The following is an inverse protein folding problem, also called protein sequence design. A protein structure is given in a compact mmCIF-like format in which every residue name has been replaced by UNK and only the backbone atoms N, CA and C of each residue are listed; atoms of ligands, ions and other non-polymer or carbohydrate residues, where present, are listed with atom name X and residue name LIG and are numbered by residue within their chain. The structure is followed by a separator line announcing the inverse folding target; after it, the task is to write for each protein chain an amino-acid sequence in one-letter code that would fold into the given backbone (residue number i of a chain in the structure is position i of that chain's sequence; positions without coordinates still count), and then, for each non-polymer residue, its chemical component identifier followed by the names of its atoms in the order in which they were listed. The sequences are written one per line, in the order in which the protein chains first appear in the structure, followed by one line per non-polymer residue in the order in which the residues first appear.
data_IF_875188208229
#
_entry.id   IF_875188208229
#
_cell.length_a   1.000
_cell.length_b   1.000
_cell.length_c   1.000
_cell.angle_alpha   90.00
_cell.angle_beta   90.00
_cell.angle_gamma   90.00
#
_symmetry.space_group_name_H-M   'P 1'
#
loop_
_entity.id
_entity.type
_entity.pdbx_description
1 polymer ?
#
# COMPACT_ATOMS: atom_id res chain seq x y z
N UNK A 1 21.91 -13.03 -8.57
CA UNK A 1 22.00 -13.15 -7.01
C UNK A 1 20.65 -12.85 -6.36
N UNK A 2 20.81 -12.93 -5.13
CA UNK A 2 20.07 -12.29 -3.98
C UNK A 2 20.66 -10.71 -3.79
N UNK A 3 19.97 -10.09 -3.85
CA UNK A 3 20.23 -8.23 -3.17
C UNK A 3 19.32 -8.03 -2.12
N UNK A 4 20.00 -7.13 -1.12
CA UNK A 4 19.69 -6.31 -0.66
C UNK A 4 19.51 -4.73 -0.65
N UNK A 5 18.19 -4.39 -1.36
CA UNK A 5 18.00 -2.99 -1.62
C UNK A 5 17.60 -2.05 -1.18
N UNK A 6 18.52 -0.93 -0.53
CA UNK A 6 18.52 -0.16 -0.22
C UNK A 6 18.40 1.40 -0.37
N UNK A 7 18.34 1.29 -2.37
CA UNK A 7 18.69 3.13 -2.57
C UNK A 7 17.09 3.54 -2.63
N UNK A 8 16.12 3.00 -2.36
CA UNK A 8 14.61 3.82 -2.01
C UNK A 8 15.28 3.60 0.06
N UNK A 9 14.90 4.45 0.61
CA UNK A 9 15.00 4.54 2.17
C UNK A 9 16.78 4.96 1.78
N UNK A 10 17.50 4.77 2.12
CA UNK A 10 18.60 4.66 2.60
C UNK A 10 19.69 5.61 1.20
N UNK A 11 19.37 5.26 0.32
CA UNK A 11 19.99 6.09 -0.89
C UNK A 11 18.94 7.01 -1.59
N UNK A 12 17.51 7.29 -0.86
CA UNK A 12 17.00 8.16 -0.50
C UNK A 12 16.53 8.72 -2.52
N UNK A 13 16.20 7.24 -2.88
CA UNK A 13 15.86 7.05 -4.09
C UNK A 13 13.99 7.41 -4.10
N UNK A 14 12.79 7.84 -5.19
CA UNK A 14 11.82 7.49 -5.20
C UNK A 14 11.49 6.43 -4.89
N UNK A 15 10.37 6.13 -4.36
CA UNK A 15 9.26 4.75 -4.56
C UNK A 15 9.08 4.18 -5.37
N UNK A 16 8.57 4.82 -6.42
CA UNK A 16 8.89 4.26 -7.90
C UNK A 16 9.91 3.39 -8.51
N UNK A 17 11.28 3.69 -8.00
CA UNK A 17 12.34 3.22 -8.30
C UNK A 17 12.16 1.24 -7.77
N UNK A 18 11.42 1.08 -7.01
CA UNK A 18 11.11 0.02 -7.02
C UNK A 18 10.91 -0.93 -8.07
N UNK A 19 9.63 -0.20 -9.39
CA UNK A 19 9.26 -0.97 -10.10
C UNK A 19 10.50 -1.02 -11.19
N UNK A 20 11.45 -0.66 -11.43
CA UNK A 20 12.50 -0.48 -12.16
C UNK A 20 13.49 -1.16 -11.89
N UNK A 21 13.74 -1.76 -10.79
CA UNK A 21 14.78 -2.56 -10.41
C UNK A 21 14.67 -4.06 -10.33
N UNK A 22 15.84 -4.99 -10.74
CA UNK A 22 15.33 -6.24 -11.05
C UNK A 22 16.49 -6.86 -10.09
N UNK A 23 16.01 -7.94 -9.46
CA UNK A 23 17.14 -9.21 -9.39
C UNK A 23 16.19 -10.60 -9.36
N UNK A 24 17.15 -11.55 -9.01
CA UNK A 24 16.43 -12.83 -8.67
C UNK A 24 16.06 -13.08 -7.19
N UNK A 25 16.33 -12.56 -6.67
CA UNK A 25 15.79 -12.19 -5.47
C UNK A 25 15.86 -11.19 -4.62
N UNK A 26 14.95 -10.78 -3.92
CA UNK A 26 15.55 -9.39 -3.19
C UNK A 26 14.89 -9.76 -1.29
N UNK A 27 16.66 -9.84 -1.13
CA UNK A 27 16.69 -10.75 0.37
C UNK A 27 16.14 -9.57 1.65
N UNK A 28 16.81 -7.96 0.94
CA UNK A 28 15.77 -7.05 2.07
C UNK A 28 15.76 -5.85 1.13
N UNK A 29 14.86 -5.10 1.76
CA UNK A 29 14.63 -3.85 1.40
C UNK A 29 13.14 -3.98 3.01
N UNK A 30 13.34 -1.82 2.98
CA UNK A 30 12.91 -2.15 3.58
C UNK A 30 12.23 0.09 4.09
N UNK A 31 11.24 0.16 5.00
CA UNK A 31 10.79 1.66 4.98
C UNK A 31 10.26 2.13 6.36
N UNK A 32 10.74 2.90 6.86
CA UNK A 32 10.49 3.09 7.95
C UNK A 32 9.04 3.89 8.67
N UNK A 33 8.33 3.44 9.76
CA UNK A 33 7.23 4.15 10.44
C UNK A 33 7.45 4.05 11.75
N UNK A 34 6.89 5.18 12.25
CA UNK A 34 7.13 5.68 13.89
C UNK A 34 6.03 4.01 14.19
N UNK A 35 5.63 4.09 15.40
CA UNK A 35 4.45 2.70 15.67
C UNK A 35 2.85 3.70 15.95
N UNK A 36 1.75 3.13 15.79
CA UNK A 36 0.74 4.35 16.17
C UNK A 36 0.22 5.11 17.18
N UNK A 37 -0.35 5.72 17.24
CA UNK A 37 -0.05 6.93 18.63
C UNK A 37 -0.37 6.14 19.64
N UNK A 38 -1.35 5.14 19.73
CA UNK A 38 -1.90 4.57 21.04
C UNK A 38 -0.10 3.98 21.65
N UNK A 39 0.36 3.39 20.87
CA UNK A 39 1.99 3.10 21.22
C UNK A 39 3.04 4.53 21.57
N UNK A 40 2.78 5.16 20.94
CA UNK A 40 4.08 6.10 20.97
C UNK A 40 3.08 7.20 22.28
N UNK A 41 2.05 7.34 22.60
CA UNK A 41 1.92 7.66 24.21
C UNK A 41 2.52 7.15 25.60
N UNK A 42 2.40 5.83 25.17
CA UNK A 42 3.38 4.53 26.10
C UNK A 42 5.15 5.10 26.43
N UNK A 43 5.72 5.74 25.23
CA UNK A 43 6.75 6.07 25.55
C UNK A 43 7.07 7.75 25.52
N UNK A 44 6.32 8.56 25.29
CA UNK A 44 6.07 10.03 25.03
C UNK A 44 4.83 10.45 25.60
N UNK A 45 4.47 10.32 26.71
CA UNK A 45 3.06 10.75 27.36
C UNK A 45 2.99 12.37 27.66
N UNK A 46 3.82 12.94 27.19
CA UNK A 46 3.59 14.09 27.45
C UNK A 46 3.65 14.84 25.88
N UNK A 47 2.54 16.04 25.90
CA UNK A 47 1.70 16.91 24.73
C UNK A 47 3.42 17.39 24.00
N UNK A 48 4.37 17.86 25.26
CA UNK A 48 5.51 18.22 24.67
C UNK A 48 6.52 17.57 23.63
N UNK A 49 6.41 16.23 24.01
CA UNK A 49 6.78 15.67 23.48
C UNK A 49 6.50 14.83 21.95
N UNK A 50 5.18 15.40 21.77
CA UNK A 50 4.75 14.75 20.41
C UNK A 50 5.39 16.00 19.15
N UNK A 51 6.65 15.52 18.99
CA UNK A 51 7.52 16.13 17.64
C UNK A 51 8.62 15.24 17.47
N UNK A 52 8.23 14.87 16.25
CA UNK A 52 9.31 13.62 15.93
C UNK A 52 10.98 14.37 15.99
N UNK A 53 11.23 15.39 16.35
CA UNK A 53 12.38 15.92 16.88
C UNK A 53 12.46 16.36 18.10
N UNK A 54 11.94 16.22 19.47
CA UNK A 54 12.07 15.95 20.92
C UNK A 54 13.22 15.06 21.39
N UNK A 55 13.35 15.20 21.98
CA UNK A 55 14.89 14.10 22.55
C UNK A 55 14.06 12.84 23.29
N UNK A 56 13.14 12.57 23.36
CA UNK A 56 12.63 11.59 23.69
C UNK A 56 12.23 10.51 22.09
N UNK A 57 10.86 11.42 20.90
CA UNK A 57 10.94 10.67 20.45
C UNK A 57 12.54 10.38 19.38
N UNK A 58 13.61 11.41 19.69
CA UNK A 58 15.02 11.09 18.61
C UNK A 58 15.46 9.76 19.55
N UNK A 59 15.40 9.69 20.73
CA UNK A 59 15.98 8.43 21.54
C UNK A 59 15.65 6.84 21.37
N UNK A 60 14.05 7.35 20.74
CA UNK A 60 13.17 5.69 20.32
C UNK A 60 13.01 5.61 18.47
N UNK A 61 14.32 6.09 17.99
CA UNK A 61 15.02 6.06 16.37
C UNK A 61 15.84 4.95 16.42
N UNK A 62 15.45 3.95 15.53
CA UNK A 62 16.27 3.14 15.22
C UNK A 62 17.49 2.80 13.91
N UNK A 63 16.98 4.09 13.02
CA UNK A 63 17.65 4.46 11.99
C UNK A 63 18.46 5.40 12.50
N UNK A 64 18.60 6.16 13.75
CA UNK A 64 19.91 6.94 14.30
C UNK A 64 18.98 8.17 14.13
N UNK A 65 19.93 9.45 14.30
CA UNK A 65 19.56 10.89 14.19
C UNK A 65 18.84 11.45 13.02
N UNK A 66 19.52 11.01 11.54
CA UNK A 66 19.25 11.59 10.63
C UNK A 66 17.47 10.40 9.81
N UNK A 67 17.24 9.79 10.99
CA UNK A 67 15.98 9.14 9.77
C UNK A 67 14.33 9.33 10.25
N UNK A 68 14.25 10.58 11.29
CA UNK A 68 13.50 11.46 11.30
C UNK A 68 13.24 12.21 10.06
N UNK A 69 14.02 13.26 9.94
CA UNK A 69 14.41 13.85 8.75
C UNK A 69 13.83 13.30 7.61
N UNK A 70 14.43 12.03 6.95
CA UNK A 70 13.97 11.03 6.38
C UNK A 70 12.79 10.71 6.29
N UNK A 71 12.10 10.18 6.91
CA UNK A 71 10.46 10.20 7.00
C UNK A 71 9.85 11.30 6.49
N UNK A 72 10.31 12.55 7.41
CA UNK A 72 9.23 13.74 6.85
C UNK A 72 10.15 14.11 5.85
N UNK A 73 11.09 14.17 4.87
CA UNK A 73 11.09 13.88 3.42
C UNK A 73 10.55 13.51 2.64
N UNK A 74 10.59 12.03 2.80
CA UNK A 74 9.56 11.29 2.02
C UNK A 74 7.81 11.53 2.29
N UNK A 75 7.51 11.67 3.56
CA UNK A 75 6.29 11.98 3.95
C UNK A 75 5.69 12.87 2.89
N UNK A 76 6.44 14.29 3.00
CA UNK A 76 5.86 15.91 2.00
C UNK A 76 6.42 15.35 0.67
N UNK A 77 7.36 14.18 -0.43
CA UNK A 77 7.30 14.38 -1.47
C UNK A 77 6.17 13.15 -2.18
N UNK A 78 5.42 12.53 -0.94
CA UNK A 78 4.15 11.63 -1.59
C UNK A 78 2.90 12.20 -0.83
N UNK A 79 3.07 12.86 -0.36
CA UNK A 79 1.59 13.69 0.76
C UNK A 79 1.39 14.88 1.38
N UNK A 80 0.44 15.44 1.56
CA UNK A 80 0.51 16.97 1.74
C UNK A 80 0.59 17.11 3.62
N UNK A 81 0.94 18.26 3.81
CA UNK A 81 1.42 18.24 5.52
C UNK A 81 0.51 18.22 6.06
N UNK A 82 0.90 17.12 6.95
CA UNK A 82 -0.11 16.72 8.14
C UNK A 82 -0.85 17.63 9.05
N UNK A 83 -1.57 17.25 9.54
CA UNK A 83 -2.44 18.88 10.68
C UNK A 83 -1.82 18.70 11.84
N UNK A 84 -1.68 17.87 12.21
CA UNK A 84 -0.71 17.95 13.82
C UNK A 84 0.03 16.75 14.03
N UNK A 85 0.65 16.09 14.68
CA UNK A 85 1.22 15.01 14.96
C UNK A 85 0.80 13.78 15.05
N UNK A 86 -0.32 13.17 15.85
CA UNK A 86 -1.24 12.07 15.00
C UNK A 86 -1.30 11.82 13.90
N UNK A 87 -2.25 13.09 13.24
CA UNK A 87 -2.13 12.85 11.24
C UNK A 87 -0.28 12.14 11.21
N UNK A 88 0.50 13.18 11.59
CA UNK A 88 1.99 12.83 11.14
C UNK A 88 2.21 11.22 10.55
N UNK A 89 1.68 10.32 12.30
CA UNK A 89 1.82 9.58 12.44
C UNK A 89 0.83 8.39 11.39
N UNK A 90 -0.23 8.81 11.28
CA UNK A 90 -1.42 7.78 10.64
C UNK A 90 -0.52 8.11 9.06
N UNK A 91 -0.32 9.29 9.12
CA UNK A 91 -0.12 9.26 7.76
C UNK A 91 1.69 8.59 7.07
N UNK A 92 2.39 8.57 8.45
CA UNK A 92 3.66 7.77 7.98
C UNK A 92 3.62 6.33 7.91
N UNK A 93 2.59 5.86 8.76
CA UNK A 93 1.95 4.69 8.54
C UNK A 93 1.54 4.00 7.28
N UNK A 94 0.85 5.13 6.60
CA UNK A 94 -0.04 4.63 5.31
C UNK A 94 1.25 4.39 4.22
N UNK A 95 2.40 5.44 4.30
CA UNK A 95 3.60 5.45 3.60
C UNK A 95 4.01 4.66 3.60
N UNK A 96 4.72 3.93 4.47
CA UNK A 96 4.97 2.68 4.40
C UNK A 96 4.60 1.60 4.23
N UNK A 97 3.35 1.68 4.23
CA UNK A 97 2.26 0.68 3.87
C UNK A 97 2.46 0.90 2.06
N UNK A 98 2.62 1.72 1.80
CA UNK A 98 2.56 2.47 0.47
C UNK A 98 3.87 1.72 -0.47
N UNK A 99 4.93 2.16 0.13
CA UNK A 99 6.24 1.63 -0.31
C UNK A 99 7.02 0.64 -0.18
N UNK A 100 6.68 -0.51 0.54
CA UNK A 100 6.52 -1.85 1.04
C UNK A 100 4.99 -2.12 -0.09
N UNK A 101 4.33 -2.19 -0.59
CA UNK A 101 3.23 -2.86 -1.28
C UNK A 101 3.45 -2.62 -2.74
N UNK A 102 4.36 -1.24 -3.26
CA UNK A 102 5.02 -1.27 -4.41
C UNK A 102 6.52 -1.74 -4.80
N UNK A 103 7.30 -2.25 -3.62
CA UNK A 103 8.29 -3.16 -3.80
C UNK A 103 7.91 -4.92 -4.11
N UNK A 104 6.97 -5.16 -3.31
CA UNK A 104 6.35 -6.27 -3.39
C UNK A 104 5.67 -6.87 -4.78
N UNK A 105 4.85 -5.66 -5.28
CA UNK A 105 4.03 -5.67 -6.24
C UNK A 105 5.18 -5.98 -7.82
N UNK A 106 6.24 -4.84 -7.96
CA UNK A 106 6.86 -4.99 -8.37
C UNK A 106 7.72 -6.15 -9.00
N UNK A 107 8.44 -6.47 -7.37
CA UNK A 107 9.09 -8.21 -7.30
C UNK A 107 8.73 -8.79 -7.72
N UNK A 108 6.88 -9.01 -7.60
CA UNK A 108 6.04 -10.37 -7.59
C UNK A 108 5.87 -10.13 -9.26
N UNK A 109 5.85 -8.68 -10.10
CA UNK A 109 5.39 -9.03 -11.48
C UNK A 109 6.60 -9.63 -12.61
N UNK A 110 8.04 -9.13 -11.90
CA UNK A 110 9.33 -9.93 -12.60
C UNK A 110 9.03 -11.20 -12.53
N UNK A 111 8.00 -11.84 -11.84
CA UNK A 111 8.14 -13.47 -12.07
C UNK A 111 8.05 -13.66 -13.24
N UNK A 112 8.72 -15.13 -13.82
CA UNK A 112 9.64 -15.83 -13.33
C UNK A 112 11.03 -14.96 -12.81
N UNK A 113 11.62 -14.39 -13.39
CA UNK A 113 12.64 -13.79 -12.85
C UNK A 113 13.27 -13.52 -11.14
N UNK A 114 12.11 -12.51 -10.95
CA UNK A 114 12.36 -12.90 -9.24
C UNK A 114 11.56 -13.54 -8.66
N UNK A 115 12.06 -14.43 -7.92
CA UNK A 115 11.23 -15.77 -7.05
C UNK A 115 11.29 -15.61 -5.76
N UNK A 116 11.50 -14.57 -5.32
CA UNK A 116 11.80 -13.90 -3.47
C UNK A 116 11.71 -12.81 -3.88
N UNK A 117 11.16 -12.39 -2.21
CA UNK A 117 11.05 -10.92 -1.93
C UNK A 117 10.66 -10.94 -0.35
N UNK A 118 11.59 -10.43 0.36
CA UNK A 118 11.71 -10.69 1.92
C UNK A 118 11.79 -9.04 1.70
N UNK A 119 11.14 -8.33 3.16
CA UNK A 119 11.05 -6.88 3.32
C UNK A 119 12.01 -7.16 5.02
N UNK A 120 12.59 -5.80 5.27
CA UNK A 120 13.06 -5.58 6.44
C UNK A 120 12.21 -4.55 7.13
N UNK A 121 11.21 -5.07 8.37
CA UNK A 121 11.22 -6.36 9.09
C UNK A 121 10.33 -6.77 9.85
N UNK A 122 9.92 -7.76 10.17
CA UNK A 122 8.99 -8.05 11.00
C UNK A 122 8.12 -7.57 11.89
N UNK A 123 9.06 -7.32 13.42
CA UNK A 123 8.49 -6.36 14.31
C UNK A 123 9.81 -6.41 15.00
N UNK A 124 9.73 -5.40 16.31
CA UNK A 124 10.63 -4.66 17.15
C UNK A 124 10.61 -5.30 18.23
N UNK A 125 12.12 -4.91 18.90
CA UNK A 125 12.27 -5.75 20.22
C UNK A 125 12.59 -4.60 21.26
N UNK A 126 11.80 -3.36 20.98
CA UNK A 126 12.09 -1.85 22.04
C UNK A 126 10.94 -1.30 21.33
N UNK A 127 10.25 -0.17 21.93
CA UNK A 127 9.52 1.10 21.48
C UNK A 127 10.18 1.81 20.32
N UNK A 128 10.08 1.95 19.32
CA UNK A 128 10.63 2.50 18.46
C UNK A 128 10.11 2.96 16.96
N UNK A 129 10.77 3.64 16.49
CA UNK A 129 10.76 4.02 14.89
C UNK A 129 11.38 3.61 14.11
N UNK A 130 10.79 1.87 12.98
CA UNK A 130 11.68 1.08 12.26
C UNK A 130 11.31 1.07 11.42
N UNK A 131 11.61 -0.13 10.55
CA UNK A 131 11.31 -0.85 9.31
C UNK A 131 10.46 -2.10 9.80
N UNK A 132 9.75 -2.20 11.30
CA UNK A 132 9.24 -2.92 11.16
C UNK A 132 7.80 -3.31 10.69
N UNK A 133 6.82 -4.10 10.77
CA UNK A 133 5.04 -4.26 10.00
C UNK A 133 4.66 -4.45 11.59
N UNK A 134 5.39 -5.00 12.84
CA UNK A 134 4.54 -5.17 13.87
C UNK A 134 5.44 -4.47 15.15
N UNK A 135 4.39 -3.84 15.66
CA UNK A 135 5.64 -2.36 16.57
C UNK A 135 6.07 -3.51 17.92
N UNK A 136 6.55 -2.82 19.23
CA UNK A 136 7.22 -3.77 20.34
C UNK A 136 6.19 -4.02 21.16
N UNK A 137 4.75 -3.42 21.04
CA UNK A 137 3.46 -3.62 22.04
C UNK A 137 2.67 -4.81 21.28
N UNK A 138 3.12 -5.15 19.95
CA UNK A 138 2.32 -6.52 19.18
C UNK A 138 0.98 -5.79 18.03
N UNK A 139 1.10 -4.36 18.32
CA UNK A 139 0.31 -4.18 17.53
C UNK A 139 0.79 -3.90 15.79
N UNK A 140 -0.40 -4.73 15.05
CA UNK A 140 0.45 -4.52 13.64
C UNK A 140 0.15 -2.78 13.12
N UNK A 141 1.43 -2.58 12.42
CA UNK A 141 1.05 -1.51 11.20
C UNK A 141 0.45 -1.52 10.30
N UNK A 142 0.35 -0.24 9.40
CA UNK A 142 -0.41 -0.19 8.30
C UNK A 142 0.34 -1.11 6.93
N UNK A 143 1.89 -1.48 7.19
CA UNK A 143 2.22 -2.04 5.97
C UNK A 143 1.72 -3.67 6.61
N UNK A 144 1.42 -4.13 7.31
CA UNK A 144 1.32 -5.21 7.49
C UNK A 144 0.10 -5.67 6.61
N UNK A 145 -1.00 -4.75 6.61
CA UNK A 145 -2.12 -5.30 5.86
C UNK A 145 -1.81 -4.73 4.56
N UNK A 146 -1.29 -3.87 4.11
CA UNK A 146 -0.86 -3.85 2.59
C UNK A 146 0.01 -4.90 2.19
N UNK A 147 1.07 -5.55 3.05
CA UNK A 147 1.86 -6.61 2.53
C UNK A 147 1.04 -7.46 3.21
N UNK A 148 -0.19 -8.21 3.37
CA UNK A 148 -1.00 -9.38 3.32
C UNK A 148 -1.96 -9.19 2.54
N UNK A 149 -2.10 -8.09 1.92
CA UNK A 149 -3.14 -8.24 0.52
C UNK A 149 -2.27 -8.83 -0.74
N UNK A 150 -1.31 -8.03 -0.67
CA UNK A 150 0.19 -8.22 -2.36
C UNK A 150 0.65 -9.49 -2.21
N UNK A 151 0.64 -10.14 -0.77
CA UNK A 151 1.11 -11.74 -0.92
C UNK A 151 0.33 -12.56 -0.91
N UNK A 152 -0.88 -12.21 -1.16
CA UNK A 152 -2.21 -13.49 -1.51
C UNK A 152 -1.57 -14.28 -2.81
N UNK A 153 -2.27 -15.39 -2.50
CA UNK A 153 -1.91 -16.49 -3.89
C UNK A 153 -2.19 -15.55 -5.10
N UNK A 154 -3.23 -15.02 -4.84
CA UNK A 154 -2.87 -14.16 -6.67
C UNK A 154 -3.02 -12.62 -6.25
N UNK A 155 -2.31 -11.80 -7.45
CA UNK A 155 -2.09 -10.57 -7.02
C UNK A 155 -2.62 -9.86 -8.32
N UNK A 156 -3.81 -9.13 -8.66
CA UNK A 156 -4.25 -7.87 -9.43
C UNK A 156 -3.08 -6.98 -9.12
N UNK A 157 -2.27 -6.42 -10.11
CA UNK A 157 -1.46 -5.13 -9.89
C UNK A 157 -1.45 -4.32 -11.28
N UNK A 158 -2.38 -3.62 -11.08
CA UNK A 158 -2.39 -2.10 -12.08
C UNK A 158 -1.11 -1.70 -11.89
N UNK A 159 -1.10 -0.87 -12.85
CA UNK A 159 0.64 0.02 -13.11
C UNK A 159 0.38 0.54 -14.92
N UNK A 160 1.06 1.73 -14.80
CA UNK A 160 1.02 2.75 -16.17
C UNK A 160 2.65 2.31 -16.72
N UNK A 161 2.84 2.57 -17.49
CA UNK A 161 4.29 2.08 -18.41
C UNK A 161 4.55 3.51 -18.82
N UNK A 162 5.67 3.64 -18.95
CA UNK A 162 5.98 4.94 -19.88
C UNK A 162 5.21 5.13 -21.27
N UNK A 163 5.05 4.86 -22.13
CA UNK A 163 3.89 5.00 -23.21
C UNK A 163 2.55 5.71 -22.76
N UNK A 164 2.21 5.53 -21.19
CA UNK A 164 0.84 5.92 -20.66
C UNK A 164 0.29 4.39 -21.06
N UNK A 165 0.30 3.81 -21.31
CA UNK A 165 -0.94 2.33 -21.22
C UNK A 165 -1.00 2.12 -19.90
N UNK A 166 -1.97 2.02 -19.84
CA UNK A 166 -2.92 1.03 -18.19
C UNK A 166 -2.72 -0.53 -18.20
N UNK A 167 -1.73 -0.82 -17.80
CA UNK A 167 -1.49 -2.26 -17.95
C UNK A 167 -2.10 -2.83 -16.24
N UNK A 168 -3.07 -3.82 -16.63
CA UNK A 168 -3.45 -5.13 -15.09
C UNK A 168 -2.34 -6.62 -15.17
N UNK A 169 -1.09 -6.34 -14.74
CA UNK A 169 -1.20 -7.78 -14.45
C UNK A 169 -2.08 -8.58 -13.43
N UNK A 170 -1.67 -9.92 -13.54
CA UNK A 170 -2.05 -10.87 -12.50
C UNK A 170 -1.23 -11.93 -12.45
N UNK A 171 -0.96 -11.88 -11.13
CA UNK A 171 0.62 -12.64 -10.67
C UNK A 171 0.27 -13.92 -10.05
N UNK A 172 0.34 -15.31 -10.08
CA UNK A 172 -0.02 -16.57 -9.73
C UNK A 172 0.77 -17.48 -9.14
N UNK A 173 1.17 -17.45 -7.45
CA UNK A 173 1.61 -18.70 -6.84
C UNK A 173 0.86 -20.21 -7.02
N UNK A 174 -0.61 -20.02 -7.72
CA UNK A 174 -1.15 -21.27 -7.32
C UNK A 174 -0.20 -22.47 -8.75
N UNK A 175 -0.38 -23.38 -7.87
CA UNK A 175 0.41 -24.50 -8.97
C UNK A 175 -0.51 -25.00 -9.92
N UNK A 176 -1.67 -24.94 -10.07
CA UNK A 176 -2.71 -25.27 -11.09
C UNK A 176 -3.22 -23.93 -11.80
N UNK A 177 -3.64 -23.86 -13.01
CA UNK A 177 -4.57 -23.02 -13.68
C UNK A 177 -5.77 -23.02 -13.11
N UNK A 178 -5.95 -21.38 -13.26
CA UNK A 178 -7.63 -21.16 -13.10
C UNK A 178 -7.97 -20.29 -13.74
N UNK A 179 -9.23 -20.50 -14.09
CA UNK A 179 -10.52 -19.16 -14.92
C UNK A 179 -10.73 -18.22 -13.74
N UNK A 180 -11.18 -17.12 -14.48
CA UNK A 180 -11.56 -15.81 -13.67
C UNK A 180 -12.52 -14.63 -14.42
N UNK A 181 -12.94 -13.84 -14.30
CA UNK A 181 -13.48 -12.91 -14.45
C UNK A 181 -12.61 -11.31 -14.15
N UNK A 182 -12.44 -11.07 -14.85
CA UNK A 182 -11.58 -9.36 -14.41
C UNK A 182 -12.62 -8.05 -14.56
N UNK A 183 -12.72 -7.17 -13.55
CA UNK A 183 -13.32 -6.24 -13.82
C UNK A 183 -12.32 -5.00 -13.15
N UNK A 184 -12.10 -4.48 -14.32
CA UNK A 184 -11.27 -2.74 -14.04
C UNK A 184 -12.17 -1.66 -14.30
N UNK A 185 -12.37 -1.18 -13.33
CA UNK A 185 -13.37 0.39 -12.90
C UNK A 185 -12.32 1.29 -13.21
N UNK A 186 -11.98 2.45 -13.77
CA UNK A 186 -11.85 3.63 -13.94
C UNK A 186 -12.97 4.20 -12.83
N UNK A 187 -12.89 4.90 -11.86
CA UNK A 187 -13.68 5.90 -10.82
C UNK A 187 -13.03 6.68 -10.33
N UNK A 188 -14.42 8.02 -10.10
CA UNK A 188 -13.60 9.51 -9.41
C UNK A 188 -14.14 8.60 -8.11
N UNK A 189 -12.89 10.17 -7.04
CA UNK A 189 -13.15 9.86 -5.58
C UNK A 189 -14.43 10.09 -5.31
N UNK A 190 -15.66 10.85 -5.70
CA UNK A 190 -17.01 10.51 -5.69
C UNK A 190 -17.60 9.31 -5.66
N UNK A 191 -17.06 8.50 -5.96
CA UNK A 191 -17.69 6.74 -6.40
C UNK A 191 -18.58 6.81 -7.23
N UNK A 192 -18.24 8.02 -8.91
CA UNK A 192 -18.93 7.83 -9.72
C UNK A 192 -18.16 6.91 -10.71
N UNK A 193 -18.89 6.50 -11.84
CA UNK A 193 -17.75 5.32 -12.57
C UNK A 193 -17.63 6.01 -13.80
N UNK A 194 -16.39 6.40 -14.35
CA UNK A 194 -15.85 7.11 -15.75
C UNK A 194 -15.78 5.96 -16.66
N UNK A 195 -15.26 4.86 -16.60
CA UNK A 195 -15.04 3.57 -17.23
C UNK A 195 -15.22 2.27 -16.83
N UNK A 196 -15.32 1.38 -17.62
CA UNK A 196 -15.42 -0.14 -16.70
C UNK A 196 -15.06 -1.34 -17.99
N UNK A 197 -14.30 -2.22 -17.89
CA UNK A 197 -13.94 -3.01 -18.97
C UNK A 197 -14.44 -4.58 -17.78
N UNK A 198 -14.52 -5.48 -18.76
CA UNK A 198 -14.94 -6.69 -17.85
C UNK A 198 -14.49 -8.07 -19.57
N UNK A 199 -13.69 -8.79 -18.96
CA UNK A 199 -12.62 -9.65 -19.37
C UNK A 199 -13.05 -11.02 -18.36
N UNK A 200 -13.01 -12.13 -19.30
CA UNK A 200 -12.92 -13.32 -18.91
C UNK A 200 -11.18 -13.94 -18.89
N UNK A 201 -10.89 -14.20 -18.32
CA UNK A 201 -9.29 -14.90 -17.89
C UNK A 201 -8.80 -15.79 -18.30
N UNK A 202 -8.06 -16.70 -18.28
CA UNK A 202 -6.90 -17.85 -17.93
C UNK A 202 -5.82 -17.58 -17.10
N UNK A 203 -5.76 -18.19 -16.08
CA UNK A 203 -4.39 -17.66 -15.29
C UNK A 203 -3.66 -18.59 -15.30
N UNK A 204 -2.53 -18.38 -15.10
CA UNK A 204 -1.46 -19.64 -15.43
C UNK A 204 -1.03 -19.66 -14.03
N UNK A 205 -0.81 -21.43 -13.83
CA UNK A 205 0.09 -21.90 -12.45
C UNK A 205 1.34 -21.50 -12.65
N UNK A 206 1.72 -20.74 -11.55
CA UNK A 206 3.36 -19.97 -11.39
C UNK A 206 3.76 -18.84 -12.20
N UNK A 207 2.89 -17.57 -12.55
CA UNK A 207 2.79 -16.69 -13.41
C UNK A 207 2.84 -15.58 -13.55
N UNK A 208 3.05 -14.80 -14.26
CA UNK A 208 3.22 -13.12 -13.84
C UNK A 208 2.99 -12.81 -15.58
N UNK A 209 1.54 -12.40 -15.68
CA UNK A 209 0.82 -12.48 -17.14
C UNK A 209 0.08 -11.00 -16.85
N UNK A 210 0.46 -10.02 -17.90
CA UNK A 210 -0.52 -8.74 -18.41
C UNK A 210 -1.74 -9.52 -19.15
N UNK A 211 -2.85 -9.56 -18.51
CA UNK A 211 -3.98 -10.08 -18.99
C UNK A 211 -4.75 -8.73 -19.77
N UNK A 212 -4.71 -7.43 -19.61
CA UNK A 212 -5.56 -6.46 -20.11
C UNK A 212 -4.51 -5.03 -20.11
N UNK A 213 -4.64 -4.20 -21.01
CA UNK A 213 -3.84 -3.29 -21.60
C UNK A 213 -5.01 -2.54 -21.82
N UNK A 214 -4.79 -0.89 -22.00
CA UNK A 214 -5.69 0.22 -22.62
C UNK A 214 -4.52 1.98 -22.43
N UNK A 215 -4.67 2.63 -23.52
CA UNK A 215 -4.43 3.45 -23.73
C UNK A 215 -5.10 4.52 -22.30
N UNK A 216 -4.13 5.02 -21.62
CA UNK A 216 -4.84 6.00 -20.28
C UNK A 216 -5.52 6.74 -20.87
N UNK A 217 -5.35 7.57 -22.05
CA UNK A 217 -6.30 8.65 -22.35
C UNK A 217 -7.60 8.03 -22.65
N UNK A 218 -8.04 6.85 -23.36
CA UNK A 218 -8.85 6.24 -23.47
C UNK A 218 -9.41 5.69 -22.44
N UNK A 219 -9.39 4.85 -21.31
CA UNK A 219 -9.58 4.75 -20.07
C UNK A 219 -10.01 6.01 -19.42
N UNK A 220 -9.34 7.08 -19.19
CA UNK A 220 -9.87 8.24 -18.50
C UNK A 220 -10.99 8.80 -19.01
N UNK A 221 -11.21 9.15 -20.64
CA UNK A 221 -12.17 10.00 -21.26
C UNK A 221 -12.03 11.53 -21.01
N UNK A 222 -11.18 11.66 -21.11
CA UNK A 222 -10.69 13.15 -20.84
C UNK A 222 -10.86 13.44 -19.08
N UNK A 223 -10.96 12.53 -18.15
CA UNK A 223 -11.17 13.39 -16.72
C UNK A 223 -9.92 13.12 -15.92
N UNK A 224 -9.72 14.39 -15.14
CA UNK A 224 -8.11 14.66 -14.80
C UNK A 224 -7.48 13.61 -14.08
N UNK A 225 -6.36 12.82 -14.25
CA UNK A 225 -5.49 11.56 -13.55
C UNK A 225 -6.01 12.27 -11.76
N UNK A 226 -5.65 13.34 -11.16
CA UNK A 226 -5.56 13.48 -10.13
C UNK A 226 -7.16 13.35 -9.14
N UNK A 227 -8.42 13.27 -10.34
CA UNK A 227 -10.09 12.98 -9.88
C UNK A 227 -10.22 11.73 -9.70
N UNK A 228 -9.38 10.94 -10.00
CA UNK A 228 -9.59 9.31 -10.69
C UNK A 228 -8.92 8.45 -9.88
N UNK A 229 -9.02 6.88 -9.58
CA UNK A 229 -7.95 5.87 -9.22
C UNK A 229 -8.90 4.71 -9.78
N UNK A 230 -7.73 3.47 -10.54
CA UNK A 230 -8.06 2.91 -10.81
C UNK A 230 -8.99 1.64 -10.28
N UNK A 231 -9.90 1.03 -9.92
CA UNK A 231 -9.99 -0.13 -9.11
C UNK A 231 -10.46 -1.66 -10.02
N UNK A 232 -9.66 -2.29 -9.75
CA UNK A 232 -9.51 -4.07 -10.22
C UNK A 232 -9.62 -5.09 -9.79
N UNK A 233 -10.60 -5.97 -10.20
CA UNK A 233 -11.37 -6.72 -9.42
C UNK A 233 -10.96 -8.49 -10.13
N UNK A 234 -10.69 -9.36 -9.48
CA UNK A 234 -10.49 -10.62 -10.00
C UNK A 234 -11.13 -11.56 -9.40
N UNK A 235 -12.04 -11.93 -10.00
CA UNK A 235 -13.08 -12.74 -9.58
C UNK A 235 -12.72 -14.27 -9.46
N UNK A 236 -12.26 -15.63 -8.86
CA UNK A 236 -12.17 -16.79 -9.25
C UNK A 236 -12.77 -18.05 -8.54
N UNK A 237 -12.96 -19.18 -9.13
CA UNK A 237 -13.72 -20.50 -8.08
C UNK A 237 -15.45 -19.77 -8.11
N UNK A 238 -16.04 -19.20 -9.83
CA UNK A 238 -16.73 -18.81 -9.49
C UNK A 238 -17.58 -17.67 -8.37
N UNK A 239 -16.40 -16.78 -8.10
CA UNK A 239 -17.07 -15.32 -7.66
C UNK A 239 -16.97 -16.15 -5.98
N UNK A 240 -16.52 -17.34 -5.56
CA UNK A 240 -16.09 -17.58 -4.20
C UNK A 240 -15.01 -16.54 -3.25
N UNK A 241 -13.60 -16.40 -4.43
CA UNK A 241 -12.58 -16.23 -4.33
C UNK A 241 -12.33 -14.15 -4.95
N UNK A 242 -11.87 -13.42 -4.54
CA UNK A 242 -12.36 -12.07 -4.85
C UNK A 242 -10.59 -11.28 -4.44
N UNK A 243 -9.89 -10.84 -5.79
CA UNK A 243 -8.96 -10.27 -5.32
C UNK A 243 -9.19 -8.60 -6.02
N UNK A 244 -8.59 -8.17 -4.77
CA UNK A 244 -9.30 -6.59 -5.40
C UNK A 244 -7.75 -5.61 -5.37
N UNK A 245 -7.46 -4.68 -5.94
CA UNK A 245 -6.51 -3.66 -5.71
C UNK A 245 -7.05 -2.28 -6.41
N UNK A 246 -6.38 -1.14 -6.07
CA UNK A 246 -6.54 0.52 -6.47
C UNK A 246 -5.57 0.57 -6.67
N UNK A 247 -5.13 1.63 -7.84
CA UNK A 247 -3.85 2.26 -8.50
C UNK A 247 -4.47 3.80 -8.89
N UNK A 248 -3.39 4.48 -7.72
CA UNK A 248 -3.83 5.91 -8.40
C UNK A 248 -2.49 6.63 -9.43
N UNK A 249 -3.16 7.72 -10.28
CA UNK A 249 -2.56 7.65 -11.33
C UNK A 249 -1.08 9.20 -11.55
N UNK A 250 -1.46 9.45 -9.68
CA UNK A 250 -0.66 10.53 -9.27
C UNK A 250 -0.32 10.38 -7.82
N UNK A 251 0.98 10.84 -7.52
CA UNK A 251 0.72 11.34 -6.08
C UNK A 251 0.00 11.63 -4.77
N UNK A 252 -0.06 10.70 -4.12
CA UNK A 252 -1.13 10.96 -2.91
C UNK A 252 -1.42 12.71 -2.63
N UNK A 253 -0.75 13.47 -2.72
CA UNK A 253 -0.68 14.97 -2.34
C UNK A 253 -1.47 15.82 -3.64
N UNK A 254 -1.26 15.16 -4.99
CA UNK A 254 -1.92 15.60 -5.97
C UNK A 254 -3.42 14.78 -6.03
N UNK A 255 -3.66 14.18 -5.43
CA UNK A 255 -5.16 13.98 -5.47
C UNK A 255 -6.24 14.53 -4.56
N UNK A 256 -7.18 14.87 -5.34
CA UNK A 256 -8.22 15.47 -5.16
C UNK A 256 -9.28 14.86 -4.21
N UNK A 257 -8.65 14.99 -3.03
CA UNK A 257 -9.74 13.60 -2.14
C UNK A 257 -10.88 14.83 -1.69
N UNK A 258 -11.95 14.24 -1.67
CA UNK A 258 -13.17 14.81 -1.45
C UNK A 258 -13.27 14.22 0.05
N UNK A 259 -14.35 15.30 0.66
CA UNK A 259 -14.19 14.98 2.16
C UNK A 259 -15.29 13.92 2.18
N UNK A 260 -14.79 13.37 2.95
CA UNK A 260 -15.50 11.79 3.08
C UNK A 260 -16.61 11.42 4.60
N UNK A 261 -17.67 11.30 4.68
CA UNK A 261 -18.39 11.26 5.43
C UNK A 261 -18.18 9.54 6.08
N UNK A 262 -17.84 9.41 7.16
CA UNK A 262 -17.59 7.76 7.51
C UNK A 262 -18.19 7.32 8.34
N UNK A 263 -19.67 6.64 8.30
CA UNK A 263 -20.51 5.91 9.29
C UNK A 263 -20.27 4.23 10.05
N UNK A 264 -20.41 4.20 10.82
CA UNK A 264 -20.29 2.86 11.45
C UNK A 264 -20.99 2.20 12.37
N UNK A 265 -21.75 0.90 11.59
CA UNK A 265 -22.08 0.58 12.67
C UNK A 265 -21.80 -1.18 13.32
N UNK A 266 -22.16 -1.60 14.54
CA UNK A 266 -21.61 -2.79 15.05
C UNK A 266 -22.81 -3.48 14.99
N UNK A 267 -23.21 -5.26 14.99
CA UNK A 267 -23.61 -5.92 15.47
C UNK A 267 -23.17 -7.54 15.79
N UNK A 268 -23.79 -7.55 16.85
CA UNK A 268 -23.28 -8.90 17.61
C UNK A 268 -23.88 -9.86 16.15
N UNK A 269 -22.91 -11.13 16.44
CA UNK A 269 -23.13 -11.88 15.14
C UNK A 269 -21.80 -13.70 16.45
N UNK A 270 -22.48 -14.31 15.93
CA UNK A 270 -21.88 -15.96 16.26
C UNK A 270 -20.48 -15.78 16.84
N UNK A 271 -19.52 -15.84 17.50
CA UNK A 271 -18.45 -15.61 18.21
C UNK A 271 -17.89 -14.49 17.64
N UNK A 272 -18.26 -13.37 17.70
CA UNK A 272 -18.24 -12.10 17.78
C UNK A 272 -18.82 -10.83 17.15
N UNK A 273 -18.43 -10.05 16.39
CA UNK A 273 -19.23 -8.94 16.18
C UNK A 273 -18.67 -8.87 14.49
N UNK A 274 -20.13 -7.95 13.93
CA UNK A 274 -19.50 -7.38 12.23
C UNK A 274 -19.65 -5.71 12.70
N UNK A 275 -18.62 -5.17 12.28
CA UNK A 275 -18.41 -3.86 12.19
C UNK A 275 -18.69 -3.75 10.20
N UNK A 276 -19.76 -2.63 10.39
CA UNK A 276 -20.08 -1.93 8.66
C UNK A 276 -19.23 -0.57 8.88
N UNK A 277 -18.74 -0.57 7.73
CA UNK A 277 -18.31 0.78 7.61
C UNK A 277 -18.97 1.97 6.29
N UNK A 278 -19.87 2.39 6.12
CA UNK A 278 -20.28 3.49 5.30
C UNK A 278 -19.33 4.69 4.64
N UNK A 279 -19.18 4.93 3.55
CA UNK A 279 -19.00 6.27 2.88
C UNK A 279 -19.83 6.78 1.67
N UNK A 280 -19.66 8.18 1.45
CA UNK A 280 -20.37 9.01 0.74
C UNK A 280 -19.58 9.46 -0.40
N UNK A 281 -18.30 9.28 0.01
CA UNK A 281 -16.99 9.27 -1.00
C UNK A 281 -15.83 8.33 -0.45
N UNK A 282 -15.05 8.53 -1.76
CA UNK A 282 -14.35 7.04 -1.66
C UNK A 282 -13.21 7.81 -0.12
N UNK A 283 -12.98 6.92 0.63
CA UNK A 283 -12.10 7.19 1.76
C UNK A 283 -10.69 5.95 1.85
N UNK A 284 -9.89 6.60 1.71
CA UNK A 284 -8.50 5.52 1.70
C UNK A 284 -7.76 5.29 2.88
N UNK A 285 -7.50 3.94 3.16
CA UNK A 285 -6.81 3.51 4.31
C UNK A 285 -7.54 3.91 5.51
N UNK A 286 -9.12 3.39 5.82
CA UNK A 286 -9.39 3.39 6.72
C UNK A 286 -8.72 2.34 7.80
N UNK A 287 -8.38 3.39 8.93
CA UNK A 287 -7.82 2.21 10.47
C UNK A 287 -8.84 2.02 11.19
N UNK A 288 -9.22 0.88 11.83
CA UNK A 288 -10.08 0.93 12.71
C UNK A 288 -8.91 0.62 14.16
N UNK A 289 -9.14 1.03 15.09
CA UNK A 289 -8.81 1.22 16.49
C UNK A 289 -9.62 0.20 17.79
N UNK A 290 -9.35 -0.66 17.96
CA UNK A 290 -10.28 -1.57 19.06
C UNK A 290 -9.66 -1.60 20.55
#
# INVERSE_FOLDING_TARGET
GARHYWDVWHGKKPIETYNKERSRFFSEYGFQSFPEFESVKRYAPCEEDWDIYSEVMMSHQRGGMHANQLIETYLLNEYRKPKNFEAFLYMNHVLQGDAIKTAIEAHRRDMPYCMGTLFWQHNDCWPVASWASRDYYGRWKAQHYFARKVYRDILVSPITDEGEVLNIQVVSDRLKSCNGTLQVEVMKLTGEKVNSYKRNIKIDANSSQTVFSVPLGEALKNTPKEDVFVHAVLLTDKGKNSYANNYFLVKQKEVNYPKAAITSSIEPIEGGFELTLNSDNFARAVFIII
#
